data_IF_946369200279
#
_entry.id   IF_946369200279
#
_cell.length_a   1.000
_cell.length_b   1.000
_cell.length_c   1.000
_cell.angle_alpha   90.00
_cell.angle_beta   90.00
_cell.angle_gamma   90.00
#
_symmetry.space_group_name_H-M   'P 1'
#
loop_
_entity.id
_entity.type
_entity.pdbx_description
1 polymer ?
#
# COMPACT_ATOMS: atom_id res chain seq x y z
N UNK A 1 -0.33 -0.27 -32.97
CA UNK A 1 0.57 0.80 -32.22
C UNK A 1 1.21 0.34 -30.86
N UNK A 2 1.75 0.97 -30.03
CA UNK A 2 1.82 0.89 -28.68
C UNK A 2 0.93 1.21 -27.95
N UNK A 3 0.43 0.56 -26.73
CA UNK A 3 -0.29 1.16 -25.95
C UNK A 3 0.45 2.30 -24.99
N UNK A 4 0.00 3.07 -24.41
CA UNK A 4 1.03 4.44 -23.83
C UNK A 4 0.70 3.79 -22.35
N UNK A 5 1.69 3.14 -21.40
CA UNK A 5 2.05 2.98 -20.17
C UNK A 5 1.23 3.65 -19.66
N UNK A 6 0.03 3.06 -18.90
CA UNK A 6 -0.39 4.13 -18.15
C UNK A 6 0.10 3.72 -16.80
N UNK A 7 0.84 5.55 -16.28
CA UNK A 7 0.98 4.53 -14.77
C UNK A 7 -0.04 3.83 -13.83
N UNK A 8 0.81 3.03 -13.01
CA UNK A 8 0.01 2.40 -11.84
C UNK A 8 -0.02 2.94 -11.04
N UNK A 9 -1.20 4.11 -10.49
CA UNK A 9 -1.56 4.91 -9.41
C UNK A 9 -1.63 4.62 -8.64
N UNK A 10 -1.82 4.98 -7.01
CA UNK A 10 -2.78 4.13 -5.83
C UNK A 10 -4.14 3.81 -6.36
N UNK A 11 -4.67 4.98 -7.03
CA UNK A 11 -5.93 4.99 -6.83
C UNK A 11 -6.05 3.91 -7.79
N UNK A 12 -5.70 3.80 -9.27
CA UNK A 12 -5.48 2.57 -9.69
C UNK A 12 -5.08 1.26 -9.36
N UNK A 13 -4.49 1.04 -8.20
CA UNK A 13 -4.40 -0.38 -7.56
C UNK A 13 -5.46 -0.52 -7.13
N UNK A 14 -6.24 0.17 -6.05
CA UNK A 14 -7.29 -0.24 -5.19
C UNK A 14 -8.73 -0.42 -6.54
N UNK A 15 -9.03 0.54 -7.54
CA UNK A 15 -9.55 -0.13 -8.82
C UNK A 15 -9.64 -1.54 -9.14
N UNK A 16 -8.29 -1.81 -9.69
CA UNK A 16 -7.50 -3.20 -10.07
C UNK A 16 -8.26 -4.41 -9.08
N UNK A 17 -7.87 -4.56 -7.40
CA UNK A 17 -8.11 -5.07 -6.99
C UNK A 17 -9.80 -5.13 -6.75
N UNK A 18 -10.40 -4.27 -6.98
CA UNK A 18 -12.28 -4.03 -6.67
C UNK A 18 -12.24 -4.89 -7.81
N UNK A 19 -11.65 -4.81 -9.35
CA UNK A 19 -11.85 -5.66 -10.47
C UNK A 19 -12.02 -7.06 -10.59
N UNK A 20 -11.10 -7.57 -9.09
CA UNK A 20 -10.71 -9.04 -8.84
C UNK A 20 -9.30 -9.26 -9.21
N UNK A 21 -8.87 -8.14 -9.55
CA UNK A 21 -7.44 -8.92 -9.60
C UNK A 21 -6.45 -9.12 -8.56
N UNK A 22 -5.02 -9.61 -8.48
CA UNK A 22 -4.76 -10.24 -7.34
C UNK A 22 -4.23 -8.50 -6.58
N UNK A 23 -4.44 -8.84 -5.13
CA UNK A 23 -3.81 -7.70 -5.01
C UNK A 23 -2.15 -7.19 -5.00
N UNK A 24 -1.26 -8.14 -4.73
CA UNK A 24 0.14 -7.95 -5.04
C UNK A 24 0.31 -8.29 -6.10
N UNK A 25 -0.21 -8.33 -7.09
CA UNK A 25 0.04 -8.34 -8.58
C UNK A 25 -0.05 -6.41 -8.95
N UNK A 26 -1.68 -6.04 -8.46
CA UNK A 26 -1.66 -4.67 -7.85
C UNK A 26 -0.82 -3.77 -7.56
N UNK A 27 -0.44 -3.97 -6.43
CA UNK A 27 0.74 -3.27 -5.14
C UNK A 27 2.04 -3.60 -5.99
N UNK A 28 2.69 -4.68 -6.55
CA UNK A 28 3.65 -4.80 -7.32
C UNK A 28 4.25 -3.97 -8.51
N UNK A 29 2.93 -3.72 -9.42
CA UNK A 29 2.87 -3.09 -10.33
C UNK A 29 3.63 -1.82 -10.31
N UNK A 30 2.67 -1.03 -8.92
CA UNK A 30 2.46 0.59 -8.40
C UNK A 30 4.19 0.74 -7.83
N UNK A 31 4.60 -0.45 -6.66
CA UNK A 31 6.06 -0.71 -6.35
C UNK A 31 7.28 -0.48 -7.29
N UNK A 32 6.94 -1.29 -8.90
CA UNK A 32 7.40 -1.07 -9.77
C UNK A 32 7.76 0.26 -10.32
N UNK A 33 6.44 1.17 -10.50
CA UNK A 33 6.42 1.78 -11.19
C UNK A 33 7.10 3.48 -10.16
N UNK A 34 6.57 3.52 -9.21
CA UNK A 34 7.61 3.97 -7.77
C UNK A 34 8.61 4.23 -7.84
N UNK A 35 9.44 2.70 -7.85
CA UNK A 35 11.28 2.92 -7.79
C UNK A 35 11.82 2.51 -9.56
N UNK A 36 11.22 2.45 -10.39
CA UNK A 36 11.87 2.01 -11.58
C UNK A 36 11.72 3.14 -12.56
N UNK A 37 10.27 3.01 -12.88
CA UNK A 37 9.98 3.60 -14.08
C UNK A 37 9.70 5.32 -14.03
N UNK A 38 9.09 5.77 -12.64
CA UNK A 38 8.68 7.08 -12.19
C UNK A 38 9.57 7.07 -11.38
N UNK A 39 10.80 6.97 -11.16
CA UNK A 39 11.94 7.68 -9.70
C UNK A 39 11.79 9.32 -9.31
N UNK A 40 11.54 10.07 -10.56
CA UNK A 40 11.88 11.83 -10.13
C UNK A 40 10.54 12.55 -9.04
N UNK A 41 10.70 12.62 -8.34
CA UNK A 41 9.82 13.07 -7.53
C UNK A 41 8.48 14.08 -7.85
N UNK A 42 8.47 14.37 -9.17
CA UNK A 42 6.84 14.82 -9.90
C UNK A 42 6.27 14.07 -9.83
N UNK A 43 6.67 13.47 -10.70
CA UNK A 43 6.40 11.69 -10.97
C UNK A 43 5.80 11.24 -10.02
N UNK A 44 6.35 10.63 -8.83
CA UNK A 44 5.99 9.97 -7.35
C UNK A 44 5.14 10.61 -6.95
N UNK A 45 4.88 11.96 -6.78
CA UNK A 45 3.93 12.87 -6.43
C UNK A 45 3.07 12.21 -6.92
N UNK A 46 2.63 12.55 -8.59
CA UNK A 46 1.31 11.95 -9.11
C UNK A 46 0.93 10.89 -9.02
N UNK A 47 1.87 10.01 -9.01
CA UNK A 47 0.92 8.59 -8.44
C UNK A 47 0.43 8.39 -7.54
N UNK A 48 0.17 9.47 -6.12
CA UNK A 48 -0.13 8.95 -5.23
C UNK A 48 -0.91 10.70 -4.89
N UNK A 49 -1.41 11.50 -6.05
CA UNK A 49 -1.80 12.74 -5.96
C UNK A 49 -3.45 12.34 -5.06
N UNK A 50 -3.81 11.40 -5.87
CA UNK A 50 -5.44 11.14 -6.21
C UNK A 50 -5.73 10.41 -5.44
N UNK A 51 -6.63 10.65 -4.57
CA UNK A 51 -7.57 9.41 -3.28
C UNK A 51 -8.01 8.25 -3.97
N UNK A 52 -7.57 7.20 -3.35
CA UNK A 52 -8.40 5.84 -3.57
C UNK A 52 -9.77 5.98 -3.59
N UNK A 53 -10.71 4.53 -4.11
CA UNK A 53 -12.06 5.47 -3.55
C UNK A 53 -12.08 4.28 -3.07
N UNK A 54 -13.16 4.11 -1.75
CA UNK A 54 -13.68 3.42 -0.66
C UNK A 54 -15.09 2.80 -1.36
N UNK A 55 -14.52 1.84 -1.77
CA UNK A 55 -16.60 0.90 -1.50
C UNK A 55 -17.27 1.13 -0.43
N UNK A 56 -18.52 1.80 -1.16
CA UNK A 56 -19.49 1.61 -0.11
C UNK A 56 -20.32 0.29 0.48
N UNK A 57 -19.80 -0.16 1.79
CA UNK A 57 -20.05 -1.70 1.97
C UNK A 57 -20.83 -1.28 3.32
N UNK A 58 -21.33 -2.01 3.68
CA UNK A 58 -22.19 -2.13 5.09
C UNK A 58 -21.22 -2.93 5.94
N UNK A 59 -20.20 -4.09 5.17
CA UNK A 59 -19.64 -4.44 6.50
C UNK A 59 -18.05 -4.11 6.06
N UNK A 60 -17.18 -4.06 6.95
CA UNK A 60 -15.54 -4.24 6.45
C UNK A 60 -15.44 -5.41 6.20
N UNK A 61 -14.80 -5.45 5.28
CA UNK A 61 -14.25 -6.84 4.29
C UNK A 61 -12.84 -6.18 3.67
N UNK A 62 -12.35 -7.77 2.59
CA UNK A 62 -11.19 -7.07 1.79
C UNK A 62 -10.79 -5.78 1.23
N UNK A 63 -11.57 -5.37 0.73
CA UNK A 63 -11.34 -4.06 -0.29
C UNK A 63 -11.27 -2.73 1.00
N UNK A 64 -11.89 -2.82 2.04
CA UNK A 64 -10.77 -2.18 2.90
C UNK A 64 -9.80 -2.45 3.27
N UNK A 65 -10.07 -3.55 3.97
CA UNK A 65 -8.66 -3.85 4.62
C UNK A 65 -7.20 -3.39 3.25
N UNK A 66 -7.50 -3.85 2.47
CA UNK A 66 -6.80 -3.32 0.82
C UNK A 66 -7.00 -1.39 0.95
N UNK A 67 -7.97 -0.99 1.04
CA UNK A 67 -7.59 0.77 1.17
C UNK A 67 -6.84 1.02 2.25
N UNK A 68 -7.06 0.29 3.21
CA UNK A 68 -5.89 0.46 4.73
C UNK A 68 -4.67 0.65 4.02
N UNK A 69 -4.29 -0.43 3.13
CA UNK A 69 -3.01 -0.86 2.95
C UNK A 69 -2.13 0.05 2.08
N UNK A 70 -3.10 0.40 0.98
CA UNK A 70 -2.93 1.53 0.30
C UNK A 70 -2.61 2.97 1.52
N UNK A 71 -3.43 3.71 1.60
CA UNK A 71 -2.92 4.14 2.48
C UNK A 71 -1.88 4.65 3.26
N UNK A 72 -1.47 3.35 4.11
CA UNK A 72 -0.61 2.80 4.77
C UNK A 72 0.89 3.21 3.52
N UNK A 73 0.69 2.49 2.59
CA UNK A 73 1.98 2.44 1.95
C UNK A 73 2.36 3.98 1.48
N UNK A 74 1.21 4.65 0.71
CA UNK A 74 1.33 6.37 0.51
C UNK A 74 2.23 6.81 1.41
N UNK A 75 1.48 7.11 2.51
CA UNK A 75 2.31 7.65 3.93
C UNK A 75 4.00 7.08 3.90
N UNK A 76 4.01 5.70 3.87
CA UNK A 76 5.05 5.19 4.20
C UNK A 76 6.41 5.35 3.25
N UNK A 77 5.81 5.11 1.36
CA UNK A 77 7.02 5.65 0.64
C UNK A 77 6.91 7.37 0.40
N UNK A 78 6.28 8.02 0.40
CA UNK A 78 6.55 9.16 0.86
C UNK A 78 7.59 9.81 1.58
N UNK A 79 7.28 9.52 3.13
CA UNK A 79 8.35 9.35 4.43
C UNK A 79 9.30 9.03 3.86
N UNK A 80 10.06 7.91 2.92
CA UNK A 80 10.86 7.12 2.77
C UNK A 80 11.66 8.03 1.96
N UNK A 81 11.26 8.59 0.98
CA UNK A 81 11.33 9.12 0.01
C UNK A 81 11.72 11.04 0.26
N UNK A 82 11.38 11.04 1.28
CA UNK A 82 11.31 12.58 2.39
C UNK A 82 10.23 13.54 0.96
N UNK A 83 9.16 12.98 0.65
CA UNK A 83 8.04 13.65 0.15
C UNK A 83 7.33 14.10 0.70
N UNK A 84 5.99 15.21 0.56
CA UNK A 84 5.34 15.85 1.36
C UNK A 84 3.89 14.23 1.10
N UNK A 85 3.28 13.54 2.38
CA UNK A 85 2.61 12.99 2.81
C UNK A 85 0.97 13.92 1.85
N UNK A 86 0.43 13.45 0.96
CA UNK A 86 -0.98 13.61 0.78
C UNK A 86 -1.62 13.40 2.04
N UNK A 87 -2.74 14.65 1.91
CA UNK A 87 -3.52 14.85 3.08
C UNK A 87 -4.84 13.63 2.85
N UNK A 88 -5.30 12.97 1.79
CA UNK A 88 -6.38 11.99 2.14
C UNK A 88 -5.94 10.89 2.60
N UNK A 89 -4.89 10.54 3.00
CA UNK A 89 -4.17 9.04 3.97
C UNK A 89 -4.70 8.83 4.88
N UNK A 90 -5.16 10.82 5.86
CA UNK A 90 -5.35 11.09 7.32
C UNK A 90 -6.68 10.35 7.46
N UNK A 91 -7.54 9.97 6.33
CA UNK A 91 -9.01 9.54 6.37
C UNK A 91 -9.10 8.98 7.64
N UNK A 92 -10.02 8.62 8.59
CA UNK A 92 -9.84 7.77 9.38
C UNK A 92 -10.48 6.53 9.06
N UNK A 93 -11.48 6.70 7.95
CA UNK A 93 -11.94 5.53 7.28
C UNK A 93 -10.64 4.45 6.48
N UNK A 94 -9.48 4.72 6.46
CA UNK A 94 -8.25 4.04 6.27
C UNK A 94 -7.57 2.96 7.25
N UNK A 95 -8.33 3.62 9.05
CA UNK A 95 -7.82 3.26 9.67
C UNK A 95 -8.83 1.99 10.06
N UNK A 96 -8.31 0.34 10.43
CA UNK A 96 -9.05 -0.80 10.67
C UNK A 96 -9.19 -0.83 11.96
N UNK A 97 -10.80 -1.21 12.52
CA UNK A 97 -11.22 -2.08 13.77
C UNK A 97 -9.93 -3.01 14.04
N UNK A 98 -9.59 -3.22 14.81
CA UNK A 98 -8.69 -4.03 15.39
C UNK A 98 -9.42 -5.46 14.93
N UNK A 99 -10.37 -6.00 14.94
CA UNK A 99 -11.19 -7.27 14.66
C UNK A 99 -10.90 -7.26 13.42
N UNK A 100 -10.82 -6.24 12.71
CA UNK A 100 -10.37 -6.67 11.12
C UNK A 100 -9.25 -6.42 10.46
N UNK A 101 -8.04 -6.57 11.27
CA UNK A 101 -7.10 -5.99 10.87
C UNK A 101 -6.17 -7.18 9.75
N UNK A 102 -5.80 -6.67 9.11
CA UNK A 102 -5.42 -7.29 8.41
C UNK A 102 -4.06 -8.07 7.90
N UNK A 103 -3.28 -8.82 8.17
CA UNK A 103 -2.11 -9.52 8.84
C UNK A 103 -1.36 -9.80 7.25
N UNK A 104 -0.62 -9.63 6.67
CA UNK A 104 -0.48 -10.17 5.12
C UNK A 104 0.43 -11.40 4.83
N UNK A 105 0.66 -11.91 5.92
CA UNK A 105 1.41 -13.39 5.90
C UNK A 105 0.03 -14.32 5.79
N UNK A 106 0.40 -15.42 4.71
CA UNK A 106 -0.53 -16.12 4.47
C UNK A 106 0.16 -17.18 5.84
N UNK A 107 0.97 -16.50 7.05
CA UNK A 107 1.11 -17.89 8.16
C UNK A 107 0.37 -17.18 8.97
N UNK A 108 -0.77 -16.19 8.92
CA UNK A 108 -0.91 -15.72 10.04
C UNK A 108 -1.91 -16.05 10.82
N UNK A 109 -2.20 -17.21 10.59
CA UNK A 109 -3.08 -18.31 11.95
C UNK A 109 -2.16 -18.60 12.90
N UNK A 110 -0.81 -18.32 12.67
CA UNK A 110 -0.03 -18.64 14.00
C UNK A 110 0.26 -17.58 14.56
N UNK A 111 -0.03 -17.68 15.95
CA UNK A 111 0.39 -16.60 17.03
C UNK A 111 1.71 -15.60 16.82
N UNK A 112 2.78 -16.93 16.81
CA UNK A 112 4.17 -16.56 16.34
C UNK A 112 4.01 -15.49 15.16
N UNK A 113 3.31 -16.19 14.58
CA UNK A 113 3.94 -15.09 13.32
C UNK A 113 2.91 -13.29 13.06
N UNK A 114 1.46 -13.49 13.57
CA UNK A 114 0.64 -12.14 14.20
C UNK A 114 2.07 -11.55 15.53
N UNK A 115 2.34 -12.06 15.78
CA UNK A 115 3.26 -11.14 17.05
C UNK A 115 4.34 -10.35 16.00
N UNK A 116 5.11 -11.06 15.36
CA UNK A 116 6.08 -10.87 14.66
C UNK A 116 5.99 -9.12 14.04
N UNK A 117 4.59 -10.00 13.33
CA UNK A 117 4.19 -8.73 12.66
C UNK A 117 3.68 -7.80 12.92
N UNK A 118 2.66 -7.65 14.08
CA UNK A 118 2.71 -6.66 14.51
C UNK A 118 3.82 -5.68 15.64
N UNK A 119 4.71 -6.13 16.17
CA UNK A 119 6.12 -5.58 15.89
C UNK A 119 7.30 -4.86 15.02
N UNK A 120 6.68 -6.03 13.83
CA UNK A 120 7.78 -5.75 12.45
C UNK A 120 7.22 -4.27 11.74
N UNK A 121 5.78 -4.33 11.40
CA UNK A 121 4.89 -3.25 10.92
C UNK A 121 5.50 -1.68 11.07
N UNK A 122 6.05 -1.07 9.91
CA UNK A 122 6.03 0.35 9.73
C UNK A 122 5.25 1.14 10.45
N UNK A 123 4.90 2.12 11.37
CA UNK A 123 4.59 2.57 11.89
C UNK A 123 3.15 2.84 10.95
N UNK A 124 3.04 3.74 9.56
CA UNK A 124 2.21 3.99 8.78
C UNK A 124 1.25 2.64 8.61
N UNK A 125 1.41 1.94 8.70
CA UNK A 125 1.07 0.44 8.65
C UNK A 125 0.17 -0.07 9.96
N UNK A 126 0.90 0.04 11.14
CA UNK A 126 0.91 -0.24 12.54
C UNK A 126 -0.64 0.16 12.76
N UNK A 127 -0.29 1.74 12.49
CA UNK A 127 -1.67 3.02 13.36
C UNK A 127 -3.07 2.55 12.85
N UNK A 128 -2.93 2.07 11.43
CA UNK A 128 -3.90 1.52 10.97
C UNK A 128 -4.60 0.24 11.17
N UNK A 129 -3.67 -0.58 11.56
CA UNK A 129 -3.74 -2.11 12.03
C UNK A 129 -4.04 -2.75 10.72
N UNK A 130 -2.94 -2.28 9.74
CA UNK A 130 -2.54 -3.63 8.70
C UNK A 130 -0.97 -3.80 9.29
N UNK A 131 -0.83 -4.81 9.48
CA UNK A 131 0.04 -6.12 10.04
C UNK A 131 1.15 -6.61 8.89
N UNK A 132 2.39 -6.30 9.15
CA UNK A 132 3.38 -6.37 7.60
C UNK A 132 4.64 -6.19 8.03
N UNK A 133 5.27 -7.12 7.05
CA UNK A 133 7.01 -7.14 7.29
C UNK A 133 7.47 -6.01 7.04
N UNK A 134 8.60 -5.48 7.88
CA UNK A 134 9.69 -4.15 7.63
C UNK A 134 9.86 -4.09 6.16
N UNK A 135 9.78 -5.22 5.75
CA UNK A 135 10.48 -4.93 4.15
C UNK A 135 9.39 -5.12 2.73
N UNK A 136 8.37 -4.94 3.31
CA UNK A 136 7.24 -4.63 2.74
C UNK A 136 6.92 -4.18 1.37
N UNK A 137 8.04 -2.68 1.39
CA UNK A 137 8.34 -2.16 0.28
C UNK A 137 10.09 -2.45 -0.02
N UNK A 138 10.68 -3.30 -0.08
CA UNK A 138 12.17 -3.60 -0.50
C UNK A 138 12.56 -3.20 -1.50
N UNK A 139 13.31 -2.21 -1.93
CA UNK A 139 13.82 -1.49 -3.23
C UNK A 139 14.65 -1.84 -3.73
N UNK A 140 14.48 -3.21 -4.38
CA UNK A 140 15.35 -4.10 -5.10
C UNK A 140 16.01 -3.01 -6.06
N UNK A 141 16.66 -2.20 -6.43
CA UNK A 141 17.38 -1.63 -6.87
C UNK A 141 18.26 -0.44 -6.07
N UNK A 142 17.97 -0.92 -4.86
CA UNK A 142 19.38 -0.57 -4.14
C UNK A 142 20.85 -1.00 -3.76
N UNK A 143 19.73 -2.52 -4.18
CA UNK A 143 21.39 -3.32 -4.25
C UNK A 143 22.37 -3.65 -5.19
N UNK A 144 21.87 -2.77 -6.24
CA UNK A 144 22.79 -2.37 -7.12
C UNK A 144 23.71 -1.09 -6.86
N UNK A 145 23.49 -0.50 -6.04
CA UNK A 145 24.67 0.47 -5.13
C UNK A 145 24.96 0.25 -3.77
N UNK A 146 25.44 -1.35 -3.52
CA UNK A 146 25.19 -1.48 -1.85
C UNK A 146 27.02 -2.03 -2.07
#
# INVERSE_FOLDING_TARGET
MFAIDTPQTIKKVLQDITNGDDPWVAIGNFSHDWYGNYPETAQRLGLVAEPIEIPEAVEIGELQQWAAFCAASVEYLCQQASLPVPSWVENPAYILPREHALYTSPLAYKQRVRERLEQESPEPFKKRNVFCSQRVYANKYERLTA
#
